data_IF_407324065906
#
_entry.id   IF_407324065906
#
_cell.length_a   1.000
_cell.length_b   1.000
_cell.length_c   1.000
_cell.angle_alpha   90.00
_cell.angle_beta   90.00
_cell.angle_gamma   90.00
#
_symmetry.space_group_name_H-M   'P 1'
#
loop_
_entity.id
_entity.type
_entity.pdbx_description
1 polymer ?
#
# COMPACT_ATOMS: atom_id res chain seq x y z
N UNK A 1 12.04 -21.53 12.91
CA UNK A 1 10.19 -21.04 12.20
C UNK A 1 10.90 -20.42 10.75
N UNK A 2 9.91 -20.63 10.06
CA UNK A 2 10.17 -19.62 8.77
C UNK A 2 9.79 -18.78 9.01
N UNK A 3 10.19 -17.79 8.59
CA UNK A 3 9.98 -16.08 8.74
C UNK A 3 8.22 -15.65 8.33
N UNK A 4 7.73 -15.00 9.18
CA UNK A 4 6.29 -14.84 9.43
C UNK A 4 5.90 -13.56 8.07
N UNK A 5 6.61 -12.57 7.92
CA UNK A 5 7.27 -11.13 6.89
C UNK A 5 8.43 -11.66 6.31
N UNK A 6 8.78 -12.20 5.14
CA UNK A 6 10.43 -11.73 4.43
C UNK A 6 10.30 -10.59 3.37
N UNK A 7 11.21 -10.01 3.79
CA UNK A 7 11.99 -8.89 3.18
C UNK A 7 13.45 -8.87 2.20
N UNK A 8 13.15 -8.39 1.00
CA UNK A 8 13.89 -8.46 -0.15
C UNK A 8 14.37 -6.79 -0.67
N UNK A 9 15.58 -6.32 -1.16
CA UNK A 9 16.20 -5.01 -1.33
C UNK A 9 16.61 -5.71 -3.26
N UNK A 10 16.47 -4.80 -3.75
CA UNK A 10 16.79 -4.43 -4.90
C UNK A 10 16.78 -3.24 -5.70
N UNK A 11 17.79 -2.70 -6.53
CA UNK A 11 17.47 -1.59 -6.98
C UNK A 11 16.95 -0.28 -5.95
N UNK A 12 16.62 -0.33 -5.06
CA UNK A 12 15.71 1.17 -4.27
C UNK A 12 14.66 0.74 -4.11
N UNK A 13 14.29 -0.85 -4.36
CA UNK A 13 12.78 -1.29 -3.97
C UNK A 13 12.55 -2.40 -2.39
N UNK A 14 11.95 -2.33 -1.84
CA UNK A 14 12.16 -3.23 -0.85
C UNK A 14 10.66 -4.20 -1.16
N UNK A 15 11.14 -5.21 -1.26
CA UNK A 15 9.31 -5.86 -1.55
C UNK A 15 9.53 -7.16 0.44
N UNK A 16 8.20 -6.98 0.84
CA UNK A 16 7.65 -7.36 1.75
C UNK A 16 7.09 -8.12 1.49
N UNK A 17 7.17 -9.57 2.06
CA UNK A 17 5.96 -10.62 1.65
C UNK A 17 5.81 -11.46 2.90
N UNK A 18 4.28 -11.46 3.44
CA UNK A 18 3.51 -11.77 3.80
C UNK A 18 3.93 -13.26 3.80
N UNK A 19 4.30 -13.97 4.91
CA UNK A 19 4.70 -15.67 4.18
C UNK A 19 3.86 -16.49 5.26
N UNK A 20 2.93 -16.57 5.35
CA UNK A 20 2.01 -17.63 5.84
C UNK A 20 0.80 -18.47 5.04
N UNK A 21 1.58 -18.75 3.92
CA UNK A 21 0.07 -19.40 2.90
C UNK A 21 -0.49 -20.40 3.57
N UNK A 22 -0.10 -21.25 4.22
CA UNK A 22 -1.06 -22.08 5.08
C UNK A 22 -1.92 -21.85 5.76
N UNK A 23 -2.21 -19.92 6.35
CA UNK A 23 -3.51 -19.77 6.99
C UNK A 23 -3.84 -18.49 5.28
N UNK A 24 -3.48 -18.72 4.64
CA UNK A 24 -3.92 -17.67 3.42
C UNK A 24 -3.55 -16.17 3.64
N UNK A 25 -2.42 -16.48 4.60
CA UNK A 25 -1.60 -15.17 4.57
C UNK A 25 -2.32 -13.84 5.48
N UNK A 26 -3.57 -15.03 6.77
CA UNK A 26 -3.81 -14.02 7.46
C UNK A 26 -3.15 -13.61 8.42
N UNK A 27 -3.47 -12.36 9.24
CA UNK A 27 -2.88 -11.46 10.26
C UNK A 27 -2.74 -12.06 11.53
N UNK A 28 -1.69 -12.53 12.25
CA UNK A 28 -2.10 -12.77 13.73
C UNK A 28 -0.90 -11.41 14.46
N UNK A 29 -0.85 -11.42 15.89
CA UNK A 29 -0.16 -10.26 16.27
C UNK A 29 1.13 -10.65 15.91
N UNK A 30 1.84 -11.96 15.81
CA UNK A 30 3.26 -11.83 15.55
C UNK A 30 3.61 -11.53 14.29
N UNK A 31 2.70 -11.23 13.18
CA UNK A 31 2.98 -11.33 11.88
C UNK A 31 2.61 -9.61 11.52
N UNK A 32 1.42 -9.01 12.33
CA UNK A 32 1.50 -7.64 12.59
C UNK A 32 2.70 -7.11 12.69
N UNK A 33 3.18 -7.86 14.46
CA UNK A 33 4.77 -7.06 14.33
C UNK A 33 5.77 -7.28 13.68
N UNK A 34 5.67 -8.35 13.15
CA UNK A 34 7.27 -8.73 12.03
C UNK A 34 6.86 -7.93 10.53
N UNK A 35 5.61 -7.22 10.18
CA UNK A 35 5.23 -6.46 9.13
C UNK A 35 5.53 -4.66 9.36
N UNK A 36 5.46 -4.47 10.70
CA UNK A 36 5.82 -3.34 11.52
C UNK A 36 6.88 -3.02 11.31
N UNK A 37 7.52 -3.92 11.91
CA UNK A 37 9.69 -3.89 12.08
C UNK A 37 9.99 -3.72 10.47
N UNK A 38 9.71 -4.50 9.20
CA UNK A 38 9.73 -4.43 7.88
C UNK A 38 9.31 -2.87 7.54
N UNK A 39 8.21 -2.35 7.45
CA UNK A 39 8.18 -1.31 7.52
C UNK A 39 8.76 0.09 8.36
N UNK A 40 9.15 -0.45 9.65
CA UNK A 40 10.25 0.46 9.93
C UNK A 40 11.32 0.61 9.38
N UNK A 41 12.41 -0.73 8.93
CA UNK A 41 13.28 -0.33 8.09
C UNK A 41 12.89 0.01 6.93
N UNK A 42 12.25 0.13 5.97
CA UNK A 42 11.17 0.43 4.95
C UNK A 42 11.68 1.91 4.73
N UNK A 43 11.04 2.85 5.74
CA UNK A 43 11.19 4.00 6.15
C UNK A 43 12.71 4.90 6.53
N UNK A 44 13.31 3.88 7.11
CA UNK A 44 14.45 4.33 7.69
C UNK A 44 15.63 4.36 7.10
N UNK A 45 15.98 3.44 5.33
CA UNK A 45 16.48 3.28 4.72
C UNK A 45 17.04 4.22 3.66
N UNK A 46 17.52 5.03 3.49
CA UNK A 46 17.21 6.22 2.47
C UNK A 46 17.65 5.54 1.11
N UNK A 47 18.26 4.91 0.98
CA UNK A 47 18.51 3.54 -0.58
C UNK A 47 17.38 3.05 -0.48
N UNK A 48 15.92 3.04 0.18
CA UNK A 48 15.01 2.29 -0.71
C UNK A 48 13.82 3.75 -0.58
N UNK A 49 13.50 3.50 -2.12
CA UNK A 49 12.57 4.76 -2.47
C UNK A 49 10.76 4.31 -2.45
N UNK A 50 10.80 3.09 -2.62
CA UNK A 50 9.60 2.35 -3.12
C UNK A 50 9.42 1.33 -2.79
N UNK A 51 8.31 0.54 -1.89
CA UNK A 51 7.90 -0.40 -0.86
C UNK A 51 6.53 -1.12 -2.13
N UNK A 52 6.85 -2.89 -2.10
CA UNK A 52 6.27 -3.62 -2.55
C UNK A 52 5.81 -4.64 -1.54
N UNK A 53 4.50 -4.52 -1.36
CA UNK A 53 3.70 -5.87 -0.50
C UNK A 53 3.14 -6.44 -1.12
N UNK A 54 3.34 -7.86 -0.60
CA UNK A 54 3.07 -9.29 -1.14
C UNK A 54 2.41 -10.15 -0.02
N UNK A 55 1.91 -11.60 -1.07
CA UNK A 55 1.37 -12.68 0.17
C UNK A 55 2.45 -13.71 -0.58
N UNK A 56 2.98 -14.57 0.11
CA UNK A 56 3.17 -15.93 -0.26
C UNK A 56 2.61 -16.70 -0.71
N UNK A 57 2.62 -17.93 -2.05
CA UNK A 57 1.72 -18.59 -2.11
C UNK A 57 0.12 -18.66 -2.96
N UNK A 58 0.55 -17.51 -3.66
CA UNK A 58 -0.52 -17.19 -4.60
C UNK A 58 -1.74 -16.77 -3.50
N UNK A 59 -2.21 -15.92 -2.60
CA UNK A 59 -2.98 -15.37 -1.95
C UNK A 59 -2.53 -14.09 -1.20
N UNK A 60 -2.63 -12.48 -1.66
CA UNK A 60 -2.60 -11.43 -0.69
C UNK A 60 -2.48 -11.60 0.99
N UNK A 61 -3.87 -11.44 1.11
CA UNK A 61 -4.38 -11.56 2.60
C UNK A 61 -5.83 -11.76 2.34
N UNK A 62 -6.59 -12.38 3.65
CA UNK A 62 -7.14 -12.85 3.63
C UNK A 62 -7.83 -12.30 5.03
N UNK A 63 -7.08 -11.11 5.52
CA UNK A 63 -7.79 -10.53 6.69
C UNK A 63 -6.81 -11.31 8.08
N UNK A 64 -8.04 -10.56 9.10
CA UNK A 64 -7.31 -11.05 10.74
C UNK A 64 -7.33 -12.28 10.79
N UNK A 65 -6.23 -13.55 11.28
CA UNK A 65 -6.86 -14.74 11.74
C UNK A 65 -7.81 -14.89 12.95
N UNK A 66 -8.80 -15.53 12.75
CA UNK A 66 -10.17 -15.26 13.53
C UNK A 66 -9.65 -16.62 14.36
N UNK A 67 -8.75 -17.72 14.22
CA UNK A 67 -8.34 -18.86 15.06
C UNK A 67 -7.82 -18.20 16.03
N UNK A 68 -6.78 -17.47 15.75
CA UNK A 68 -5.83 -16.78 16.65
C UNK A 68 -6.34 -15.88 17.61
N UNK A 69 -7.24 -14.99 16.88
CA UNK A 69 -7.78 -14.39 18.12
C UNK A 69 -8.88 -14.92 18.50
N UNK A 70 -9.57 -15.75 18.52
CA UNK A 70 -10.43 -16.59 19.38
C UNK A 70 -9.67 -17.74 20.56
N UNK A 71 -8.10 -18.11 20.33
CA UNK A 71 -7.57 -18.67 21.48
C UNK A 71 -6.85 -17.95 22.15
N UNK A 72 -6.88 -16.62 21.84
CA UNK A 72 -5.69 -15.34 22.58
C UNK A 72 -6.53 -14.12 22.87
N UNK A 73 -7.68 -13.87 21.82
CA UNK A 73 -8.32 -12.63 22.58
C UNK A 73 -7.51 -11.33 21.75
N UNK A 74 -6.79 -11.66 21.22
CA UNK A 74 -5.44 -10.41 21.10
C UNK A 74 -5.59 -10.12 19.13
N UNK A 75 -5.55 -8.63 19.94
CA UNK A 75 -6.29 -8.03 17.82
C UNK A 75 -4.75 -8.03 17.07
N UNK A 76 -4.84 -8.03 16.26
CA UNK A 76 -3.03 -7.72 15.38
C UNK A 76 -3.05 -6.57 14.79
N UNK A 77 -3.00 -5.62 16.05
CA UNK A 77 -2.90 -4.00 15.98
C UNK A 77 -1.86 -3.79 16.44
N UNK A 78 -0.89 -3.19 15.63
CA UNK A 78 0.81 -2.28 16.59
C UNK A 78 0.49 -0.97 16.81
N UNK A 79 0.27 -0.68 18.33
CA UNK A 79 0.63 0.74 18.53
C UNK A 79 -0.48 1.73 17.99
N UNK A 80 0.49 3.14 17.39
CA UNK A 80 -0.68 3.83 16.58
C UNK A 80 -0.94 3.56 15.20
N UNK A 81 -0.13 2.34 14.56
CA UNK A 81 -0.24 2.02 13.47
C UNK A 81 -1.31 1.13 13.11
N UNK A 82 -2.05 0.54 14.27
CA UNK A 82 -3.54 0.02 13.46
C UNK A 82 -2.97 -1.55 13.22
N UNK A 83 -4.11 -1.72 12.68
CA UNK A 83 -3.87 -3.25 12.01
C UNK A 83 -2.35 -3.50 11.13
N UNK A 84 -2.22 -4.45 11.10
CA UNK A 84 -0.71 -5.55 10.71
C UNK A 84 0.35 -4.14 10.64
N UNK A 85 0.21 -3.35 11.98
CA UNK A 85 1.36 -2.13 11.53
C UNK A 85 1.42 -1.19 10.71
N UNK A 86 -0.04 -1.57 9.86
CA UNK A 86 0.34 -0.29 8.50
C UNK A 86 -0.91 0.50 8.52
N UNK A 87 -2.28 0.18 8.62
CA UNK A 87 -3.43 0.35 8.53
C UNK A 87 -3.54 1.95 8.90
N UNK A 88 -3.42 2.67 9.86
CA UNK A 88 -3.91 3.34 10.50
C UNK A 88 -2.65 4.83 10.31
N UNK A 89 -1.05 3.87 10.29
CA UNK A 89 -0.14 4.99 10.00
C UNK A 89 0.77 4.25 8.47
N UNK A 90 0.00 4.87 7.42
CA UNK A 90 0.93 4.41 6.64
C UNK A 90 2.42 4.81 6.03
N UNK A 91 3.54 4.36 5.41
CA UNK A 91 4.70 4.64 5.18
C UNK A 91 4.88 5.89 4.74
N UNK A 92 5.70 6.95 5.08
CA UNK A 92 6.37 8.35 4.05
C UNK A 92 6.31 7.92 2.58
N UNK A 93 7.00 7.12 2.77
CA UNK A 93 7.56 6.38 0.87
C UNK A 93 6.63 5.68 0.00
N UNK A 94 6.37 5.56 -1.22
CA UNK A 94 5.75 4.90 -1.92
C UNK A 94 5.31 3.68 -1.39
N UNK A 95 4.23 2.89 -1.33
CA UNK A 95 4.34 1.27 -0.89
C UNK A 95 2.98 1.20 -2.00
N UNK A 96 3.27 -0.35 -2.80
CA UNK A 96 2.28 -1.00 -3.71
C UNK A 96 1.73 -1.89 -3.16
N UNK A 97 0.89 -2.45 -3.43
CA UNK A 97 0.35 -3.68 -3.03
C UNK A 97 0.04 -4.86 -4.64
N UNK A 98 0.60 -5.55 -4.27
CA UNK A 98 0.88 -6.60 -5.48
C UNK A 98 0.03 -7.49 -4.55
N UNK A 99 -1.27 -7.90 -5.77
CA UNK A 99 -2.15 -8.29 -5.07
C UNK A 99 -2.44 -10.13 -6.10
N UNK A 100 -2.68 -11.39 -5.46
CA UNK A 100 -2.83 -12.52 -6.09
C UNK A 100 -3.96 -12.90 -5.24
N UNK A 101 -4.97 -13.22 -6.08
CA UNK A 101 -5.94 -14.40 -5.24
C UNK A 101 -6.69 -13.24 -4.72
N UNK A 102 -6.70 -13.80 -2.75
CA UNK A 102 -7.95 -13.21 -2.19
C UNK A 102 -6.80 -11.45 -0.85
N UNK A 103 -7.51 -10.50 -1.36
CA UNK A 103 -7.53 -9.73 -0.64
C UNK A 103 -8.83 -8.88 0.07
N UNK A 104 -9.18 -9.62 0.89
CA UNK A 104 -10.46 -9.39 1.76
C UNK A 104 -10.31 -9.06 2.85
N UNK A 105 -11.19 -8.71 3.36
CA UNK A 105 -11.72 -7.89 5.03
C UNK A 105 -10.22 -7.21 5.28
N UNK A 106 -9.74 -7.60 6.12
CA UNK A 106 -8.27 -6.70 6.74
C UNK A 106 -7.65 -6.84 5.18
N UNK A 107 -7.38 -7.74 4.80
CA UNK A 107 -6.11 -7.50 3.63
C UNK A 107 -6.60 -7.03 2.33
N UNK A 108 -7.96 -6.70 2.19
CA UNK A 108 -8.53 -5.69 1.22
C UNK A 108 -8.28 -4.35 2.18
N UNK A 109 -8.52 -4.06 3.55
CA UNK A 109 -7.63 -2.74 3.97
C UNK A 109 -6.61 -2.97 3.79
N UNK A 110 -5.61 -3.07 3.93
CA UNK A 110 -4.28 -3.24 3.97
C UNK A 110 -3.69 -2.67 2.45
N UNK A 111 -4.94 -3.71 1.14
CA UNK A 111 -4.33 -2.82 -0.29
C UNK A 111 -4.84 -1.65 -0.06
N UNK A 112 -5.60 -1.34 0.73
CA UNK A 112 -6.33 0.41 0.86
C UNK A 112 -5.06 1.37 1.50
N UNK A 113 -4.40 0.33 2.56
CA UNK A 113 -3.06 1.18 2.96
C UNK A 113 -2.11 1.52 1.99
N UNK A 114 -2.18 1.06 0.72
CA UNK A 114 -1.40 1.39 0.15
C UNK A 114 -1.49 2.68 -1.01
N UNK A 115 -0.34 2.93 -1.69
CA UNK A 115 -0.88 4.00 -2.28
C UNK A 115 -1.02 3.23 -3.91
N UNK A 116 -0.90 2.35 -4.32
CA UNK A 116 -1.23 1.91 -5.78
C UNK A 116 -1.45 0.05 -5.15
N UNK A 117 -2.41 -0.39 -6.72
CA UNK A 117 -2.92 -1.82 -6.31
C UNK A 117 -2.30 -2.44 -7.87
N UNK A 118 -1.89 -2.82 -7.73
CA UNK A 118 -1.60 -3.86 -8.72
C UNK A 118 -1.82 -5.54 -8.66
N UNK A 119 -3.59 -5.91 -9.78
CA UNK A 119 -3.73 -7.12 -9.43
C UNK A 119 -3.46 -7.97 -10.30
N UNK A 120 -3.37 -9.04 -10.11
CA UNK A 120 -3.45 -10.32 -11.06
C UNK A 120 -5.15 -10.27 -11.33
N UNK A 121 -4.78 -11.29 -12.76
CA UNK A 121 -6.64 -11.62 -12.73
C UNK A 121 -7.75 -12.22 -12.36
N UNK A 122 -6.85 -12.95 -10.83
CA UNK A 122 -7.57 -13.73 -10.30
C UNK A 122 -8.20 -13.39 -9.27
N UNK A 123 -7.41 -11.90 -9.03
CA UNK A 123 -7.64 -11.17 -7.64
C UNK A 123 -9.06 -11.14 -7.11
N UNK A 124 -9.63 -11.28 -6.35
CA UNK A 124 -10.75 -11.00 -5.07
C UNK A 124 -10.85 -9.74 -4.35
N UNK A 125 -11.40 -8.25 -4.30
CA UNK A 125 -11.63 -7.43 -3.37
C UNK A 125 -12.69 -7.77 -2.63
N UNK A 126 -12.82 -7.33 -1.25
CA UNK A 126 -13.73 -7.25 -0.70
C UNK A 126 -13.91 -7.01 0.64
N UNK A 127 -15.02 -6.55 1.19
CA UNK A 127 -15.21 -6.51 2.74
C UNK A 127 -15.86 -7.28 3.30
N UNK A 128 -16.52 -8.35 3.47
CA UNK A 128 -17.16 -8.97 4.31
C UNK A 128 -17.49 -9.25 5.32
N UNK A 129 -17.26 -8.65 6.31
CA UNK A 129 -17.30 -8.13 7.64
C UNK A 129 -18.93 -8.49 8.18
N UNK A 130 -19.74 -7.84 7.38
CA UNK A 130 -21.07 -7.52 7.31
C UNK A 130 -21.88 -9.04 7.36
N UNK A 131 -21.37 -9.93 7.05
CA UNK A 131 -21.49 -11.72 7.44
C UNK A 131 -21.60 -11.76 8.55
N UNK A 132 -20.99 -11.45 9.37
CA UNK A 132 -20.37 -12.09 10.68
C UNK A 132 -21.07 -10.65 11.55
N UNK A 133 -21.95 -9.89 11.55
CA UNK A 133 -22.27 -8.72 12.24
C UNK A 133 -21.29 -8.37 12.81
N UNK A 134 -20.19 -7.80 12.06
CA UNK A 134 -18.73 -7.06 12.36
C UNK A 134 -18.43 -6.09 11.29
N UNK A 135 -17.78 -4.79 11.45
CA UNK A 135 -17.53 -3.95 10.19
C UNK A 135 -15.89 -3.96 10.13
N UNK A 136 -15.62 -3.80 8.83
CA UNK A 136 -14.19 -3.08 8.06
C UNK A 136 -13.69 -2.04 9.06
N UNK A 137 -13.33 -2.50 10.29
CA UNK A 137 -12.55 -1.35 11.04
C UNK A 137 -11.31 -0.89 11.48
N UNK A 138 -10.47 -1.16 9.92
CA UNK A 138 -9.42 -1.05 9.92
C UNK A 138 -8.87 0.20 8.69
N UNK A 139 -10.02 0.40 8.07
CA UNK A 139 -9.40 1.96 7.04
C UNK A 139 -10.56 1.46 5.91
N UNK A 140 -11.32 0.42 5.71
CA UNK A 140 -12.34 -0.32 4.95
C UNK A 140 -13.39 0.79 4.68
N UNK A 141 -14.28 1.19 5.51
CA UNK A 141 -15.31 2.20 5.45
C UNK A 141 -14.60 3.41 5.31
N UNK A 142 -13.51 4.12 5.29
CA UNK A 142 -13.14 5.62 4.89
C UNK A 142 -12.55 5.29 4.11
N UNK A 143 -11.59 4.75 3.96
CA UNK A 143 -10.68 4.34 2.16
C UNK A 143 -11.67 4.20 1.19
N UNK A 144 -12.12 2.88 1.35
CA UNK A 144 -12.97 2.55 0.02
C UNK A 144 -13.82 3.61 -0.78
N UNK A 145 -14.63 4.43 -0.19
CA UNK A 145 -15.69 5.84 -0.92
C UNK A 145 -14.89 6.35 -1.03
N UNK A 146 -13.42 6.64 -0.95
CA UNK A 146 -12.51 7.97 -1.54
C UNK A 146 -11.76 7.45 -2.80
N UNK A 147 -11.75 6.31 -2.70
CA UNK A 147 -10.94 5.19 -4.31
C UNK A 147 -12.04 4.82 -5.42
N UNK A 148 -13.20 4.41 -4.97
CA UNK A 148 -13.89 4.18 -5.83
C UNK A 148 -15.45 4.69 -6.26
N UNK A 149 -16.26 4.92 -6.93
CA UNK A 149 -17.41 5.36 -6.69
C UNK A 149 -18.38 5.04 -5.46
N UNK A 150 -19.01 5.98 -4.80
CA UNK A 150 -19.76 5.77 -3.56
C UNK A 150 -20.61 4.49 -3.22
N UNK A 151 -21.58 4.74 -4.47
CA UNK A 151 -22.78 3.59 -4.25
C UNK A 151 -21.90 2.28 -4.44
N UNK A 152 -20.68 2.41 -5.29
CA UNK A 152 -20.11 0.78 -5.76
C UNK A 152 -19.47 0.27 -4.44
N UNK A 153 -18.78 1.56 -3.44
CA UNK A 153 -18.21 1.14 -2.17
C UNK A 153 -19.26 0.64 -1.54
N UNK A 154 -20.58 1.41 -1.32
CA UNK A 154 -21.41 0.99 -0.58
C UNK A 154 -22.13 -0.66 -0.55
N UNK A 155 -22.35 -1.07 -1.80
CA UNK A 155 -22.86 -2.26 -2.62
C UNK A 155 -21.59 -3.38 -1.83
N UNK A 156 -20.51 -2.97 -1.85
CA UNK A 156 -19.45 -4.17 -2.05
C UNK A 156 -19.74 -4.13 0.05
N UNK A 157 -19.28 -3.08 0.90
CA UNK A 157 -19.57 -3.02 1.82
C UNK A 157 -21.08 -3.85 2.91
N UNK A 158 -22.09 -3.39 2.61
CA UNK A 158 -23.52 -3.68 2.51
C UNK A 158 -23.83 -4.93 2.72
N UNK A 159 -23.39 -6.04 1.13
CA UNK A 159 -23.15 -7.44 0.79
C UNK A 159 -22.43 -8.28 1.69
N UNK A 160 -21.06 -7.70 1.94
CA UNK A 160 -19.72 -8.67 1.96
C UNK A 160 -19.32 -9.35 0.53
N UNK A 161 -20.46 -8.92 -0.89
CA UNK A 161 -19.77 -9.57 -1.82
C UNK A 161 -18.65 -9.21 -2.45
N UNK A 162 -17.66 -10.06 -2.71
CA UNK A 162 -16.18 -9.55 -3.63
C UNK A 162 -16.41 -9.58 -4.70
N UNK A 163 -15.48 -8.07 -5.48
CA UNK A 163 -15.20 -8.05 -6.60
C UNK A 163 -14.11 -8.36 -7.60
N UNK A 164 -14.22 -9.61 -8.85
CA UNK A 164 -12.94 -9.48 -9.26
C UNK A 164 -12.07 -8.52 -9.73
N UNK A 165 -11.04 -8.64 -9.80
CA UNK A 165 -9.67 -7.68 -10.37
C UNK A 165 -10.34 -6.97 -11.73
N UNK A 166 -10.75 -7.08 -12.82
CA UNK A 166 -11.50 -6.52 -13.75
C UNK A 166 -12.33 -5.50 -13.11
N UNK A 167 -13.18 -5.62 -12.63
CA UNK A 167 -14.46 -4.83 -12.11
C UNK A 167 -13.71 -3.86 -11.20
N UNK A 168 -12.64 -3.91 -10.47
CA UNK A 168 -12.12 -3.58 -9.46
C UNK A 168 -10.99 -1.96 -10.05
N UNK A 169 -10.70 -2.59 -11.53
CA UNK A 169 -10.05 -2.01 -12.23
C UNK A 169 -10.64 -0.73 -13.04
N UNK A 170 -11.93 -1.33 -12.99
CA UNK A 170 -12.63 -0.36 -14.41
C UNK A 170 -13.35 0.55 -13.26
N UNK A 171 -13.46 0.24 -11.68
CA UNK A 171 -13.97 1.40 -11.26
C UNK A 171 -12.80 1.87 -10.25
N UNK A 172 -11.42 2.17 -10.31
CA UNK A 172 -10.43 2.21 -10.47
C UNK A 172 -9.80 2.68 -9.14
N UNK A 173 -10.34 1.14 -8.56
CA UNK A 173 -9.22 0.55 -7.22
C UNK A 173 -7.96 0.22 -7.56
N UNK A 174 -8.10 -0.56 -8.75
CA UNK A 174 -6.83 -1.08 -9.61
C UNK A 174 -6.30 -0.70 -9.86
N UNK A 175 -4.68 -0.06 -10.19
CA UNK A 175 -4.03 0.69 -10.97
C UNK A 175 -3.64 -0.06 -12.40
N UNK A 176 -3.09 -1.37 -12.28
CA UNK A 176 -3.08 -2.56 -13.32
C UNK A 176 -3.31 -3.62 -13.19
N UNK A 177 -3.66 -3.93 -14.16
CA UNK A 177 -3.62 -5.79 -14.51
C UNK A 177 -2.60 -6.44 -14.41
N UNK A 178 -2.29 -7.58 -14.34
CA UNK A 178 -1.49 -8.56 -14.73
C UNK A 178 -2.11 -9.87 -14.69
N UNK A 179 -1.46 -11.12 -15.63
CA UNK A 179 -1.62 -12.30 -15.65
C UNK A 179 -1.67 -13.27 -13.80
N UNK A 180 -2.28 -14.42 -13.95
CA UNK A 180 -2.36 -14.75 -12.44
C UNK A 180 -0.76 -15.37 -12.81
N UNK A 181 0.03 -15.26 -11.41
CA UNK A 181 1.01 -15.45 -10.78
C UNK A 181 2.30 -14.74 -11.00
N UNK A 182 1.71 -13.33 -11.86
CA UNK A 182 2.47 -12.25 -12.78
C UNK A 182 2.31 -10.95 -11.96
N UNK A 183 1.21 -10.60 -10.72
CA UNK A 183 1.44 -9.53 -10.08
C UNK A 183 2.48 -8.56 -9.29
N UNK A 184 3.34 -9.49 -8.44
CA UNK A 184 4.69 -9.12 -8.17
C UNK A 184 5.29 -8.71 -9.30
N UNK A 185 5.60 -9.33 -10.64
CA UNK A 185 6.96 -8.75 -11.38
C UNK A 185 6.16 -7.21 -12.13
N UNK A 186 5.01 -7.47 -11.84
CA UNK A 186 4.00 -6.00 -12.87
C UNK A 186 4.30 -4.84 -11.88
N UNK A 187 3.94 -4.96 -10.20
CA UNK A 187 4.47 -4.03 -9.35
C UNK A 187 5.52 -3.81 -9.30
N UNK A 188 6.70 -4.52 -9.27
CA UNK A 188 7.96 -4.29 -9.71
C UNK A 188 8.32 -3.22 -11.27
N UNK A 189 8.10 -3.37 -12.00
CA UNK A 189 7.82 -2.84 -12.98
C UNK A 189 7.56 -1.47 -12.83
N UNK A 190 6.19 -1.03 -12.13
CA UNK A 190 5.81 0.24 -11.71
C UNK A 190 6.76 0.88 -10.74
N UNK A 191 7.13 -0.20 -9.87
CA UNK A 191 7.78 0.19 -8.51
C UNK A 191 9.44 0.85 -9.39
N UNK A 192 9.65 0.11 -10.27
CA UNK A 192 11.30 1.02 -10.97
C UNK A 192 10.60 2.03 -11.79
N UNK A 193 9.64 2.31 -12.12
CA UNK A 193 9.41 3.70 -12.44
C UNK A 193 9.20 4.75 -11.62
N UNK A 194 9.03 4.58 -10.68
CA UNK A 194 8.51 5.50 -8.82
C UNK A 194 10.09 5.42 -8.97
N UNK A 195 11.09 4.62 -8.60
CA UNK A 195 12.39 4.60 -8.23
C UNK A 195 13.00 5.75 -9.07
N UNK A 196 13.23 5.52 -10.39
CA UNK A 196 13.75 6.46 -11.22
C UNK A 196 13.63 8.07 -11.01
N UNK A 197 12.50 8.28 -10.56
CA UNK A 197 12.65 9.53 -9.81
C UNK A 197 12.78 10.42 -8.71
N UNK A 198 13.34 11.44 -8.81
CA UNK A 198 13.84 12.29 -7.50
C UNK A 198 13.02 12.30 -6.25
N UNK A 199 13.77 11.05 -5.16
CA UNK A 199 12.98 10.33 -4.38
C UNK A 199 11.89 11.85 -3.21
N UNK A 200 12.84 12.64 -3.51
CA UNK A 200 12.37 13.40 -2.71
C UNK A 200 10.73 14.48 -3.03
N UNK A 201 11.15 14.40 -4.41
CA UNK A 201 9.34 14.92 -5.00
C UNK A 201 8.77 13.81 -5.20
N UNK A 202 9.02 12.56 -5.21
CA UNK A 202 8.01 11.52 -4.81
C UNK A 202 7.26 11.16 -3.57
N UNK A 203 8.67 11.81 -2.37
CA UNK A 203 7.76 11.83 -0.80
C UNK A 203 6.57 12.61 -1.08
N UNK A 204 7.01 14.14 -1.74
CA UNK A 204 6.81 15.23 -1.10
C UNK A 204 5.50 15.18 -2.23
N UNK A 205 5.01 14.93 -3.32
CA UNK A 205 3.70 14.52 -3.76
C UNK A 205 2.74 13.53 -3.42
N UNK A 206 3.66 12.35 -2.75
CA UNK A 206 2.40 11.60 -1.61
C UNK A 206 1.69 12.19 -0.80
N UNK A 207 2.94 12.67 -0.03
CA UNK A 207 2.78 13.34 1.15
C UNK A 207 1.51 14.78 1.15
N UNK A 208 1.59 15.30 0.04
CA UNK A 208 0.54 16.82 -0.31
C UNK A 208 -0.95 15.58 -0.84
N UNK A 209 -0.78 14.79 -1.78
CA UNK A 209 -2.13 13.71 -1.83
C UNK A 209 -2.34 13.12 -0.81
N UNK A 210 -1.86 12.72 0.15
CA UNK A 210 -2.79 12.45 1.06
C UNK A 210 -3.38 12.76 1.92
N UNK A 211 -3.27 13.96 2.35
CA UNK A 211 -4.17 15.17 3.21
C UNK A 211 -4.66 16.48 2.57
N UNK A 212 -4.50 16.57 0.76
CA UNK A 212 -5.01 17.64 0.46
C UNK A 212 -6.18 17.63 0.13
N UNK A 213 -6.73 16.16 0.14
CA UNK A 213 -8.57 16.32 -0.47
C UNK A 213 -9.49 16.47 0.87
N UNK A 214 -8.85 16.87 1.86
CA UNK A 214 -9.44 16.98 3.26
C UNK A 214 -9.37 18.83 3.95
N UNK A 215 -9.04 19.21 2.81
CA UNK A 215 -8.32 21.15 2.76
C UNK A 215 -9.46 21.81 2.24
N UNK A 216 -9.75 22.89 2.89
CA UNK A 216 -10.68 23.61 2.60
C UNK A 216 -10.40 24.56 0.88
N UNK A 217 -11.19 24.25 -0.24
CA UNK A 217 -10.99 25.00 -1.72
C UNK A 217 -10.14 25.86 -1.67
N UNK A 218 -10.49 27.40 -0.49
CA UNK A 218 -9.72 28.57 -0.55
C UNK A 218 -8.23 28.30 0.63
N UNK A 219 -7.98 27.75 0.76
CA UNK A 219 -6.74 27.47 1.63
C UNK A 219 -6.20 26.52 0.80
N UNK A 220 -6.06 25.40 -0.48
CA UNK A 220 -5.09 24.66 -0.70
C UNK A 220 -3.98 24.79 -1.00
N UNK A 221 -3.88 26.18 -2.25
CA UNK A 221 -2.05 26.59 -2.07
C UNK A 221 -1.38 27.13 -0.69
N UNK A 222 -2.47 27.89 -0.21
CA UNK A 222 -1.33 28.17 1.31
C UNK A 222 -0.87 27.31 2.53
N UNK A 223 -1.86 25.96 2.07
CA UNK A 223 -1.53 24.69 2.91
C UNK A 223 0.09 23.71 2.45
N UNK A 224 -0.44 23.66 0.68
CA UNK A 224 0.86 23.51 -0.02
C UNK A 224 2.13 23.93 -0.04
N UNK A 225 1.87 25.27 -0.32
CA UNK A 225 3.05 26.10 -0.52
C UNK A 225 4.24 25.96 0.14
N UNK A 226 4.38 26.07 1.91
CA UNK A 226 5.50 25.56 2.60
C UNK A 226 5.80 24.10 2.74
N UNK A 227 5.17 23.50 1.97
CA UNK A 227 5.07 21.17 1.93
C UNK A 227 6.37 20.88 0.84
N UNK A 228 6.13 21.91 -0.46
CA UNK A 228 6.52 22.04 -1.37
C UNK A 228 7.83 22.73 -1.96
N UNK A 229 8.15 23.88 -0.87
CA UNK A 229 8.82 24.85 -1.09
C UNK A 229 10.68 24.29 -0.83
N UNK A 230 10.78 23.41 0.00
CA UNK A 230 11.91 22.66 -0.35
C UNK A 230 12.73 21.72 -1.22
N UNK A 231 11.86 21.42 -1.93
CA UNK A 231 12.23 21.02 -3.33
C UNK A 231 12.79 21.36 -4.08
N UNK A 232 12.23 22.84 -4.59
CA UNK A 232 12.63 23.92 -5.70
C UNK A 232 14.11 24.61 -4.99
N UNK A 233 15.01 24.25 -3.50
CA UNK A 233 16.05 24.49 -3.00
C UNK A 233 16.91 23.30 -3.23
N UNK A 234 16.64 22.26 -3.49
CA UNK A 234 17.14 20.39 -3.49
C UNK A 234 18.08 20.84 -3.91
N UNK A 235 19.22 19.96 -4.11
CA UNK A 235 20.13 19.37 -4.58
C UNK A 235 19.80 18.69 -6.52
N UNK A 236 18.58 17.73 -6.07
CA UNK A 236 17.74 16.20 -6.88
C UNK A 236 17.01 17.72 -8.30
N UNK A 237 16.60 18.93 -7.35
CA UNK A 237 15.81 19.75 -8.40
C UNK A 237 16.80 20.53 -9.55
N UNK A 238 18.24 20.28 -9.04
CA UNK A 238 19.42 21.69 -9.97
C UNK A 238 19.91 19.98 -10.54
N UNK A 239 20.19 19.47 -9.94
CA UNK A 239 20.67 18.20 -11.27
C UNK A 239 19.34 18.08 -12.11
N UNK A 240 18.04 17.80 -12.03
CA UNK A 240 16.76 17.34 -12.71
C UNK A 240 17.20 18.14 -13.83
N UNK A 241 16.76 19.61 -13.43
CA UNK A 241 17.41 20.26 -14.46
C UNK A 241 18.72 20.56 -15.59
N UNK A 242 19.76 20.12 -15.10
CA UNK A 242 21.00 20.07 -15.44
C UNK A 242 20.86 19.08 -16.58
N UNK A 243 20.24 17.71 -15.93
CA UNK A 243 20.40 16.41 -16.65
C UNK A 243 19.47 16.19 -17.65
N UNK A 244 18.28 16.74 -17.95
CA UNK A 244 17.52 17.35 -18.61
C UNK A 244 18.08 17.99 -20.13
N UNK A 245 18.92 19.17 -19.65
CA UNK A 245 19.37 20.29 -20.52
C UNK A 245 20.54 19.54 -21.62
N UNK A 246 21.07 18.61 -20.35
CA UNK A 246 22.22 17.61 -21.10
C UNK A 246 21.59 16.74 -21.63
N UNK A 247 20.63 16.34 -22.04
CA UNK A 247 20.28 15.26 -22.20
C UNK A 247 20.51 13.35 -21.92
N UNK A 248 20.69 13.73 -20.24
CA UNK A 248 21.46 12.35 -19.90
C UNK A 248 20.55 12.23 -18.87
N UNK A 249 20.72 10.57 -18.02
CA UNK A 249 19.88 10.06 -17.18
C UNK A 249 20.58 11.02 -15.72
N UNK A 250 19.37 11.39 -15.09
CA UNK A 250 19.64 11.91 -13.86
C UNK A 250 20.57 11.24 -12.77
N UNK A 251 21.07 11.82 -11.57
CA UNK A 251 21.89 11.14 -10.70
C UNK A 251 21.14 11.99 -9.49
N UNK A 252 20.21 11.32 -8.75
CA UNK A 252 19.31 11.42 -7.51
C UNK A 252 20.05 11.18 -6.33
N UNK A 253 19.97 12.18 -5.14
CA UNK A 253 21.00 12.35 -4.23
C UNK A 253 20.52 12.25 -2.70
N UNK A 254 18.70 12.55 -2.83
CA UNK A 254 17.73 12.71 -2.17
C UNK A 254 17.84 13.51 -0.95
N UNK A 255 18.91 14.65 -1.68
CA UNK A 255 19.11 16.42 -0.93
C UNK A 255 19.09 17.73 -1.78
#
# INVERSE_FOLDING_TARGET
MAELVTTEVTDGIQIMTINRPQAKNAINLETAQALADALDQFNRDDAIVVGVLTGAGGTFCSGMDLKAFAATGQRPYVGDRGFAGLCEKPPAKPLIAAVEGYAVAGGCELALACDLIVAASNAQFGLPEVRRAIVPGSGGMVRLPRRIPYHIALELALTGDPIGAERAHQVGLVNRLAESGQALQAALELARRIAANGPLAVRTIKEVMSVSGDWPVGEMFDRQRPMIAHIFKSDDAREGATAFAEKRAPKWTGR
#
